data_IF_838839152192
#
_entry.id   IF_838839152192
#
_cell.length_a   1.000
_cell.length_b   1.000
_cell.length_c   1.000
_cell.angle_alpha   90.00
_cell.angle_beta   90.00
_cell.angle_gamma   90.00
#
_symmetry.space_group_name_H-M   'P 1'
#
loop_
_entity.id
_entity.type
_entity.pdbx_description
1 polymer ?
#
# COMPACT_ATOMS: atom_id res chain seq x y z
N UNK A 1 -2.50 6.27 12.76
CA UNK A 1 -3.75 6.45 11.68
C UNK A 1 -3.31 4.59 11.71
N UNK A 2 -4.83 3.87 11.22
CA UNK A 2 -5.18 2.16 11.57
C UNK A 2 -5.50 2.29 9.92
N UNK A 3 -4.82 0.72 9.74
CA UNK A 3 -5.14 0.31 8.51
C UNK A 3 -6.68 0.27 7.69
N UNK A 4 -7.32 -0.30 8.83
CA UNK A 4 -8.46 0.13 8.66
C UNK A 4 -9.30 1.41 8.71
N UNK A 5 -8.67 2.28 9.56
CA UNK A 5 -9.18 3.80 8.94
C UNK A 5 -9.28 4.19 7.54
N UNK A 6 -7.86 3.89 6.51
CA UNK A 6 -7.51 4.13 5.34
C UNK A 6 -8.94 3.16 4.38
N UNK A 7 -8.92 1.71 4.76
CA UNK A 7 -9.90 1.02 4.27
C UNK A 7 -11.11 1.71 3.95
N UNK A 8 -12.15 2.35 5.02
CA UNK A 8 -13.06 2.77 5.47
C UNK A 8 -12.65 4.45 4.43
N UNK A 9 -11.95 4.75 4.84
CA UNK A 9 -11.76 6.02 3.76
C UNK A 9 -12.06 6.10 2.41
N UNK A 10 -11.21 4.80 2.01
CA UNK A 10 -11.11 4.65 0.60
C UNK A 10 -12.51 4.04 -0.51
N UNK A 11 -13.29 3.37 0.89
CA UNK A 11 -15.00 2.67 0.70
C UNK A 11 -15.72 3.78 0.73
N UNK A 12 -15.53 4.70 1.24
CA UNK A 12 -16.80 6.12 1.44
C UNK A 12 -16.26 7.06 -0.14
N UNK A 13 -15.18 6.98 -0.29
CA UNK A 13 -15.25 7.85 -0.87
C UNK A 13 -14.84 7.10 -2.63
N UNK A 14 -14.72 6.14 -2.89
CA UNK A 14 -14.12 5.52 -4.25
C UNK A 14 -15.28 4.42 -4.66
N UNK A 15 -15.90 4.03 -5.74
CA UNK A 15 -16.67 3.19 -6.28
C UNK A 15 -16.09 2.15 -5.80
N UNK A 16 -17.12 0.76 -5.69
CA UNK A 16 -16.58 -0.80 -4.92
C UNK A 16 -15.36 -1.26 -6.09
N UNK A 17 -15.30 -0.73 -6.98
CA UNK A 17 -14.09 -2.02 -7.38
C UNK A 17 -12.55 -1.00 -7.15
N UNK A 18 -12.90 -0.09 -6.68
CA UNK A 18 -11.62 0.48 -6.16
C UNK A 18 -11.44 0.30 -4.80
N UNK A 19 -12.19 -0.49 -4.07
CA UNK A 19 -11.82 -0.98 -2.81
C UNK A 19 -10.84 -1.80 -2.21
N UNK A 20 -10.07 -1.14 -1.29
CA UNK A 20 -8.26 -2.20 -0.99
C UNK A 20 -8.89 -3.55 -0.14
N UNK A 21 -9.47 -4.16 -0.71
CA UNK A 21 -9.60 -5.64 -0.60
C UNK A 21 -8.45 -6.86 -0.29
N UNK A 22 -7.13 -6.32 -0.55
CA UNK A 22 -5.52 -6.69 -0.52
C UNK A 22 -5.22 -6.47 0.67
N UNK A 23 -6.28 -5.60 2.03
CA UNK A 23 -5.53 -4.93 2.61
C UNK A 23 -5.07 -3.85 2.51
N UNK A 24 -3.78 -3.09 3.85
CA UNK A 24 -3.56 -2.21 4.21
C UNK A 24 -1.95 -2.50 4.29
N UNK A 25 -0.74 -2.11 4.21
CA UNK A 25 0.38 -2.46 4.90
C UNK A 25 1.08 -1.13 5.15
N UNK A 26 1.13 -0.96 6.08
CA UNK A 26 1.94 0.58 6.74
C UNK A 26 3.47 0.17 6.78
N UNK A 27 4.36 1.13 6.00
CA UNK A 27 5.85 0.78 5.79
C UNK A 27 6.22 2.33 6.14
N UNK A 28 7.59 2.25 7.20
CA UNK A 28 8.22 3.41 7.35
C UNK A 28 8.43 3.98 6.31
N UNK A 29 8.84 3.33 5.25
CA UNK A 29 9.85 4.12 4.38
C UNK A 29 9.42 2.78 2.76
N UNK A 30 9.36 3.62 1.71
CA UNK A 30 9.06 2.82 0.60
C UNK A 30 10.67 3.10 0.01
N UNK A 31 10.27 1.63 -0.69
CA UNK A 31 12.01 1.70 -1.55
C UNK A 31 11.92 2.18 -2.69
N UNK A 32 12.90 3.17 -2.80
CA UNK A 32 13.10 4.17 -4.01
C UNK A 32 15.10 3.62 -4.67
N UNK A 33 14.54 4.04 -6.31
CA UNK A 33 15.66 4.25 -6.86
C UNK A 33 16.39 5.05 -6.43
N UNK A 34 18.19 5.03 -7.14
CA UNK A 34 18.79 6.26 -7.34
C UNK A 34 17.89 7.69 -7.95
N UNK A 35 17.11 7.39 -8.51
CA UNK A 35 16.65 8.35 -9.26
C UNK A 35 14.94 8.80 -8.32
N UNK A 36 15.19 8.48 -7.40
CA UNK A 36 14.04 8.60 -6.48
C UNK A 36 12.68 7.83 -6.68
N UNK A 37 12.38 7.16 -7.52
CA UNK A 37 11.30 6.60 -7.94
C UNK A 37 11.27 5.58 -7.47
N UNK A 38 9.61 5.39 -6.97
CA UNK A 38 9.08 4.05 -6.07
C UNK A 38 9.73 2.80 -6.65
N UNK A 39 10.36 1.82 -6.43
CA UNK A 39 10.52 0.51 -7.27
C UNK A 39 9.68 -0.43 -6.84
N UNK A 40 8.92 -0.71 -7.71
CA UNK A 40 8.02 -1.51 -7.45
C UNK A 40 8.22 -3.50 -7.21
N UNK A 41 9.62 -3.67 -7.76
CA UNK A 41 9.98 -4.93 -7.58
C UNK A 41 10.24 -5.01 -6.19
N UNK A 42 11.10 -4.26 -5.53
CA UNK A 42 12.02 -4.11 -4.25
C UNK A 42 10.42 -4.12 -3.44
N UNK A 43 9.47 -3.22 -3.30
CA UNK A 43 7.91 -3.00 -2.68
C UNK A 43 7.19 -4.74 -2.77
N UNK A 44 7.41 -5.09 -4.26
CA UNK A 44 6.41 -6.43 -3.93
C UNK A 44 7.21 -7.53 -3.52
N UNK A 45 8.83 -7.68 -3.03
CA UNK A 45 9.77 -8.53 -2.24
C UNK A 45 9.50 -8.23 -0.68
N UNK A 46 9.61 -6.91 -0.74
CA UNK A 46 8.83 -6.70 1.21
C UNK A 46 7.84 -6.74 1.61
N UNK A 47 6.52 -6.83 0.46
CA UNK A 47 5.12 -7.44 1.09
C UNK A 47 5.38 -8.51 0.87
N UNK A 48 5.86 -9.42 0.02
CA UNK A 48 6.11 -11.03 -0.19
C UNK A 48 7.36 -11.47 1.07
N UNK A 49 7.24 -10.47 1.91
CA UNK A 49 8.64 -11.21 2.90
C UNK A 49 7.47 -11.05 4.11
N UNK A 50 6.93 -10.28 4.23
CA UNK A 50 5.94 -9.79 5.79
C UNK A 50 4.88 -10.26 5.84
N UNK A 51 4.85 -11.15 4.83
CA UNK A 51 3.36 -12.22 4.76
C UNK A 51 4.34 -13.67 5.21
#
# INVERSE_FOLDING_TARGET
>A
TTEQDIIDTVSQHLPDHMHLRGGVVILDQLPRTENQKVTKKELKKMIALAI
#
